data_IF_205305867757
#
_entry.id   IF_205305867757
#
_cell.length_a   1.000
_cell.length_b   1.000
_cell.length_c   1.000
_cell.angle_alpha   90.00
_cell.angle_beta   90.00
_cell.angle_gamma   90.00
#
_symmetry.space_group_name_H-M   'P 1'
#
loop_
_entity.id
_entity.type
_entity.pdbx_description
1 polymer ?
#
# COMPACT_ATOMS: atom_id res chain seq x y z
N UNK A 1 2.83 55.55 -12.70
CA UNK A 1 3.25 54.37 -12.65
C UNK A 1 2.45 53.57 -11.68
N UNK A 2 1.42 52.72 -11.84
CA UNK A 2 0.61 52.12 -10.71
C UNK A 2 1.43 51.09 -10.19
N UNK A 3 1.69 50.27 -9.00
CA UNK A 3 2.38 49.07 -9.23
C UNK A 3 1.24 48.42 -8.27
N UNK A 4 0.57 47.56 -9.65
CA UNK A 4 -0.17 46.34 -8.78
C UNK A 4 0.67 45.31 -7.93
N UNK A 5 -0.05 45.47 -6.47
CA UNK A 5 0.15 44.35 -5.39
C UNK A 5 -0.12 43.08 -6.08
N UNK A 6 0.90 41.80 -6.44
CA UNK A 6 0.16 40.78 -6.22
C UNK A 6 -0.59 40.19 -5.54
N UNK A 7 -1.68 39.10 -5.30
CA UNK A 7 -2.16 38.63 -4.69
C UNK A 7 -1.79 37.43 -4.45
N UNK A 8 -1.26 36.77 -3.20
CA UNK A 8 -0.68 35.16 -3.57
C UNK A 8 -1.84 34.22 -2.73
N UNK A 9 -1.50 33.41 -4.20
CA UNK A 9 -2.23 32.18 -4.10
C UNK A 9 -2.66 31.25 -3.17
N UNK A 10 -4.16 31.15 -3.20
CA UNK A 10 -4.06 30.19 -1.37
C UNK A 10 -3.46 28.87 -1.35
N UNK A 11 -2.63 28.93 -0.35
CA UNK A 11 -1.96 27.26 0.09
C UNK A 11 -2.83 26.21 -0.06
N UNK A 12 -2.67 25.53 -1.25
CA UNK A 12 -3.21 24.54 -1.28
C UNK A 12 -2.98 23.44 0.21
N UNK A 13 -3.69 22.96 0.91
CA UNK A 13 -3.53 22.12 1.96
C UNK A 13 -3.73 20.41 1.24
N UNK A 14 -2.96 19.97 1.33
CA UNK A 14 -2.82 18.51 0.57
C UNK A 14 -3.42 17.37 1.92
N UNK A 15 -4.76 17.30 1.86
CA UNK A 15 -5.07 16.52 2.56
C UNK A 15 -5.23 15.03 1.92
N UNK A 16 -4.36 14.28 2.71
CA UNK A 16 -4.10 12.75 2.44
C UNK A 16 -5.46 12.13 2.89
N UNK A 17 -6.19 11.22 1.65
CA UNK A 17 -7.22 10.56 1.81
C UNK A 17 -7.27 9.85 2.96
N UNK A 18 -8.18 9.58 3.89
CA UNK A 18 -8.47 8.03 5.03
C UNK A 18 -8.93 7.23 4.26
N UNK A 19 -8.40 6.06 3.91
CA UNK A 19 -9.61 5.02 3.35
C UNK A 19 -9.07 3.87 4.36
N UNK A 20 -10.22 2.92 4.28
CA UNK A 20 -10.25 1.77 4.27
C UNK A 20 -10.25 0.67 2.87
N UNK A 21 -9.66 -0.08 2.99
CA UNK A 21 -9.81 -1.05 1.31
C UNK A 21 -10.83 -2.15 2.54
N UNK A 22 -11.86 -2.61 1.63
CA UNK A 22 -12.39 -3.40 2.53
C UNK A 22 -12.59 -4.98 1.61
N UNK A 23 -11.90 -5.35 0.49
CA UNK A 23 -11.88 -6.04 -0.56
C UNK A 23 -10.54 -6.29 -0.98
N UNK A 24 -9.47 -6.32 -0.49
CA UNK A 24 -8.07 -6.71 -0.95
C UNK A 24 -7.19 -8.47 -0.80
N UNK A 25 -7.05 -8.50 -1.97
CA UNK A 25 -6.51 -10.12 -2.29
C UNK A 25 -5.15 -10.25 -1.73
N UNK A 26 -4.54 -10.03 -0.79
CA UNK A 26 -3.21 -9.50 -1.04
C UNK A 26 -2.61 -11.44 -0.90
N UNK A 27 -3.72 -12.41 -0.62
CA UNK A 27 -3.00 -13.60 -0.44
C UNK A 27 -2.47 -14.09 -2.03
N UNK A 28 -3.26 -13.22 -3.00
CA UNK A 28 -3.00 -13.51 -4.58
C UNK A 28 -1.54 -13.94 -4.99
N UNK A 29 -1.12 -15.20 -5.79
CA UNK A 29 -0.16 -15.27 -5.73
C UNK A 29 0.44 -14.06 -7.03
N UNK A 30 0.02 -13.40 -7.58
CA UNK A 30 0.30 -12.04 -8.45
C UNK A 30 1.68 -11.19 -7.40
N UNK A 31 1.04 -10.95 -6.37
CA UNK A 31 1.62 -10.31 -5.23
C UNK A 31 2.96 -10.85 -4.92
N UNK A 32 3.39 -12.36 -5.13
CA UNK A 32 4.35 -12.91 -5.28
C UNK A 32 5.28 -12.88 -6.51
N UNK A 33 4.67 -12.22 -7.39
CA UNK A 33 4.82 -12.48 -9.34
C UNK A 33 4.97 -13.40 -9.84
N UNK A 34 3.74 -14.48 -8.98
CA UNK A 34 3.88 -15.87 -9.80
C UNK A 34 2.23 -15.52 -10.52
N UNK A 35 2.49 -15.76 -11.91
CA UNK A 35 1.37 -15.51 -12.87
C UNK A 35 1.37 -16.95 -14.11
N UNK A 36 -0.42 -17.48 -13.10
CA UNK A 36 -0.34 -18.87 -13.95
C UNK A 36 0.78 -19.89 -13.77
N UNK A 37 1.58 -19.89 -12.80
CA UNK A 37 2.32 -21.00 -12.72
C UNK A 37 3.86 -20.33 -13.06
N UNK A 38 3.96 -19.35 -13.37
CA UNK A 38 5.51 -18.64 -14.19
C UNK A 38 5.48 -17.35 -13.40
N UNK A 39 6.82 -17.63 -13.11
CA UNK A 39 7.34 -16.60 -12.23
C UNK A 39 7.71 -15.05 -13.04
N UNK A 40 6.61 -14.31 -12.89
CA UNK A 40 7.37 -13.15 -13.73
C UNK A 40 8.17 -11.48 -13.06
N UNK A 41 8.19 -11.81 -11.83
CA UNK A 41 8.98 -11.03 -11.36
C UNK A 41 8.97 -11.65 -9.50
N UNK A 42 10.21 -10.85 -8.81
CA UNK A 42 10.11 -11.13 -7.46
C UNK A 42 9.16 -10.80 -6.67
N UNK A 43 9.12 -11.04 -5.19
CA UNK A 43 7.76 -10.62 -4.59
C UNK A 43 7.80 -9.06 -4.15
N UNK A 44 6.73 -8.31 -4.55
CA UNK A 44 6.72 -7.00 -4.25
C UNK A 44 5.85 -6.82 -3.11
N UNK A 45 5.05 -7.37 -2.50
CA UNK A 45 3.91 -7.70 -1.89
C UNK A 45 4.16 -6.62 -0.95
N UNK A 46 5.01 -6.42 -0.02
CA UNK A 46 5.92 -5.37 0.92
C UNK A 46 5.43 -3.89 0.09
N UNK A 47 6.24 -3.44 -1.34
CA UNK A 47 5.79 -2.36 -1.84
C UNK A 47 4.34 -2.24 -2.06
N UNK A 48 3.67 -2.95 -2.50
CA UNK A 48 2.54 -2.86 -2.68
C UNK A 48 1.63 -2.33 -1.43
N UNK A 49 1.72 -2.55 -0.19
CA UNK A 49 1.39 -2.51 1.00
C UNK A 49 1.96 -1.20 1.23
N UNK A 50 3.38 -0.83 1.02
CA UNK A 50 3.50 0.52 1.49
C UNK A 50 2.74 1.42 0.54
N UNK A 51 3.09 0.85 -1.01
CA UNK A 51 2.13 2.03 -1.89
C UNK A 51 0.92 2.41 -1.16
N UNK A 52 0.10 1.49 -0.69
CA UNK A 52 -1.35 1.88 -0.04
C UNK A 52 -1.50 2.63 0.95
N UNK A 53 -0.97 2.11 1.91
CA UNK A 53 -0.07 3.18 3.17
C UNK A 53 0.31 4.82 2.73
N UNK A 54 0.80 4.90 1.57
CA UNK A 54 1.81 6.20 1.02
C UNK A 54 0.35 6.86 0.83
N UNK A 55 -0.60 6.32 -0.25
CA UNK A 55 -1.77 7.03 -0.95
C UNK A 55 -2.75 7.27 0.24
N UNK A 56 -2.80 6.80 1.86
CA UNK A 56 -4.01 7.11 2.69
C UNK A 56 -4.33 6.09 3.46
N UNK A 57 -4.39 4.94 2.74
CA UNK A 57 -5.06 3.71 3.53
C UNK A 57 -4.14 3.67 4.73
N UNK A 58 -5.60 3.40 5.58
CA UNK A 58 -5.05 3.42 6.84
C UNK A 58 -5.30 1.72 7.96
N UNK A 59 -6.13 0.71 6.75
CA UNK A 59 -6.62 -0.41 7.32
C UNK A 59 -6.99 -1.31 5.39
N UNK A 60 -6.65 -2.07 5.58
CA UNK A 60 -6.31 -3.28 4.77
C UNK A 60 -7.30 -4.38 5.36
N UNK A 61 -8.12 -4.76 4.33
CA UNK A 61 -9.28 -5.69 5.08
C UNK A 61 -8.97 -6.79 3.98
N UNK A 62 -7.74 -8.13 4.51
CA UNK A 62 -7.25 -9.16 3.35
C UNK A 62 -8.39 -10.34 3.47
N UNK A 63 -9.22 -10.53 1.90
CA UNK A 63 -10.01 -11.47 1.53
C UNK A 63 -9.58 -12.59 1.52
N UNK A 64 -10.29 -13.62 2.18
CA UNK A 64 -10.31 -15.37 2.07
C UNK A 64 -11.91 -15.75 1.39
N UNK A 65 -11.59 -16.55 -0.18
CA UNK A 65 -12.42 -16.75 -0.30
C UNK A 65 -13.21 -18.36 0.02
N UNK A 66 -12.15 -19.24 0.42
CA UNK A 66 -12.36 -20.18 1.49
C UNK A 66 -11.08 -20.56 2.56
N UNK A 67 -11.99 -21.32 3.36
CA UNK A 67 -10.87 -21.66 4.16
C UNK A 67 -9.78 -21.76 4.58
N UNK A 68 -8.83 -22.37 2.94
CA UNK A 68 -7.78 -22.28 3.17
C UNK A 68 -7.12 -21.29 2.77
N UNK A 69 -7.45 -20.38 2.00
CA UNK A 69 -7.16 -19.01 1.73
C UNK A 69 -7.38 -18.05 2.86
N UNK A 70 -8.54 -18.14 3.41
CA UNK A 70 -8.66 -17.86 5.26
C UNK A 70 -7.55 -17.40 6.13
N UNK A 71 -7.52 -18.90 5.90
CA UNK A 71 -6.19 -19.03 6.84
C UNK A 71 -4.92 -18.47 6.35
N UNK A 72 -4.37 -18.35 5.31
CA UNK A 72 -3.56 -17.26 4.57
C UNK A 72 -3.55 -15.79 4.64
N UNK A 73 -5.11 -15.44 5.04
CA UNK A 73 -5.32 -14.26 4.71
C UNK A 73 -4.83 -13.82 6.64
N UNK A 74 -5.73 -14.58 7.67
CA UNK A 74 -5.15 -14.34 8.97
C UNK A 74 -3.75 -14.50 9.38
N UNK A 75 -3.19 -15.34 8.29
CA UNK A 75 -1.74 -15.67 8.83
C UNK A 75 -0.78 -14.27 8.91
N UNK A 76 -0.81 -13.47 7.22
CA UNK A 76 -0.45 -12.62 6.83
C UNK A 76 -0.73 -11.01 7.26
N UNK A 77 -1.96 -11.25 7.56
CA UNK A 77 -2.14 -10.13 8.82
C UNK A 77 -1.77 -10.20 10.14
N UNK A 78 -1.32 -11.11 10.41
CA UNK A 78 -0.83 -11.13 11.99
C UNK A 78 0.73 -10.57 11.49
N UNK A 79 1.69 -11.43 10.74
CA UNK A 79 2.53 -10.73 9.98
C UNK A 79 2.94 -9.10 9.78
N UNK A 80 2.33 -8.29 8.96
CA UNK A 80 2.02 -6.61 9.15
C UNK A 80 1.49 -6.09 9.92
N UNK A 81 1.08 -7.19 11.17
CA UNK A 81 -0.11 -6.60 12.36
C UNK A 81 1.34 -6.04 13.56
N UNK A 82 2.62 -7.05 13.38
CA UNK A 82 3.57 -7.15 14.52
C UNK A 82 4.75 -6.47 14.14
N UNK A 83 4.38 -5.98 12.26
CA UNK A 83 5.86 -4.65 11.71
C UNK A 83 5.63 -3.71 12.56
N UNK A 84 6.66 -3.05 13.04
CA UNK A 84 7.19 -1.61 13.56
C UNK A 84 6.30 -0.51 12.32
N UNK A 85 5.33 0.10 12.80
CA UNK A 85 4.76 1.54 12.08
C UNK A 85 5.87 2.06 11.18
N UNK A 86 7.29 2.14 11.37
CA UNK A 86 8.27 3.26 11.05
C UNK A 86 9.50 1.98 10.02
N UNK A 87 9.05 0.73 9.90
CA UNK A 87 9.56 -0.36 8.93
C UNK A 87 8.96 0.56 7.12
N UNK A 88 10.41 1.37 6.74
CA UNK A 88 10.61 2.42 4.98
C UNK A 88 10.72 0.69 4.68
N UNK A 89 9.90 0.21 4.27
CA UNK A 89 9.63 -0.40 2.86
C UNK A 89 10.60 -0.15 1.61
N UNK A 90 11.81 -0.66 1.55
CA UNK A 90 12.50 -0.80 0.23
C UNK A 90 12.90 0.54 -0.36
N UNK A 91 13.39 1.84 0.33
CA UNK A 91 14.18 2.33 -0.84
C UNK A 91 15.10 1.74 -1.02
N UNK A 92 15.74 1.00 -2.56
CA UNK A 92 16.67 0.59 -3.30
C UNK A 92 17.65 1.66 -3.12
N UNK A 93 18.62 2.25 -2.84
CA UNK A 93 20.05 3.01 -2.94
C UNK A 93 20.01 2.79 -4.42
N UNK A 94 19.82 3.71 -4.90
CA UNK A 94 20.35 4.16 -6.56
C UNK A 94 22.12 3.49 -6.46
N UNK A 95 22.64 2.61 -7.69
CA UNK A 95 23.91 2.64 -8.45
C UNK A 95 23.80 2.66 -9.53
#
# INVERSE_FOLDING_TARGET
MASTTAIPAPAQSSHKPRCIDIGINLTDPVYTGLYHGTQRHPSDLSAVVSRALDAGCKKLIVTGSDVAESRKAIQLSKEYRTLPRNYSLGGEEKR
#
